data_IF_090991034146
#
_entry.id   IF_090991034146
#
_cell.length_a   1.000
_cell.length_b   1.000
_cell.length_c   1.000
_cell.angle_alpha   90.00
_cell.angle_beta   90.00
_cell.angle_gamma   90.00
#
_symmetry.space_group_name_H-M   'P 1'
#
loop_
_entity.id
_entity.type
_entity.pdbx_description
1 polymer ?
#
# COMPACT_ATOMS: atom_id res chain seq x y z
N UNK A 1 5.97 23.41 26.06
CA UNK A 1 6.75 22.97 24.93
C UNK A 1 5.51 22.45 24.21
N UNK A 2 6.33 22.40 22.91
CA UNK A 2 5.09 22.21 21.15
C UNK A 2 6.47 21.38 21.23
N UNK A 3 6.40 20.10 20.33
CA UNK A 3 6.72 19.15 20.04
C UNK A 3 5.99 19.00 18.99
N UNK A 4 6.07 19.89 17.22
CA UNK A 4 5.82 19.80 16.11
C UNK A 4 6.99 18.85 15.99
N UNK A 5 5.96 16.85 15.62
CA UNK A 5 6.61 16.25 15.09
C UNK A 5 6.04 16.18 13.80
N UNK A 6 6.58 16.83 12.76
CA UNK A 6 6.60 16.84 11.17
C UNK A 6 6.87 15.31 10.86
N UNK A 7 6.14 14.93 10.38
CA UNK A 7 6.14 13.76 9.71
C UNK A 7 7.21 13.22 8.15
N UNK A 8 8.57 13.20 9.18
CA UNK A 8 9.85 13.04 8.11
C UNK A 8 9.99 11.45 7.87
N UNK A 9 9.09 10.62 8.25
CA UNK A 9 9.49 8.96 8.26
C UNK A 9 9.03 8.36 7.05
N UNK A 10 8.97 9.02 6.02
CA UNK A 10 8.37 8.71 4.76
C UNK A 10 10.02 8.24 3.94
N UNK A 11 11.15 9.10 4.45
CA UNK A 11 11.81 9.13 3.32
C UNK A 11 12.99 8.20 4.33
N UNK A 12 12.82 8.11 5.78
CA UNK A 12 13.67 6.66 6.30
C UNK A 12 12.80 5.13 5.70
N UNK A 13 11.67 5.22 5.52
CA UNK A 13 11.17 3.75 4.91
C UNK A 13 11.36 4.11 3.34
N UNK A 14 11.76 5.00 2.45
CA UNK A 14 12.34 4.83 1.07
C UNK A 14 13.32 4.34 1.19
N UNK A 15 14.42 4.58 2.34
CA UNK A 15 15.95 3.65 2.03
C UNK A 15 15.66 1.92 2.91
N UNK A 16 15.24 2.15 3.56
CA UNK A 16 15.13 0.37 4.49
C UNK A 16 14.69 0.04 3.42
N UNK A 17 13.43 0.07 2.88
CA UNK A 17 13.05 -1.10 2.07
C UNK A 17 13.94 -1.97 0.91
N UNK A 18 14.80 -0.84 0.54
CA UNK A 18 15.79 -1.57 -0.45
C UNK A 18 17.06 -2.50 0.49
N UNK A 19 17.33 -1.78 1.49
CA UNK A 19 18.19 -2.77 2.39
C UNK A 19 17.73 -4.13 2.76
N UNK A 20 16.27 -4.00 2.99
CA UNK A 20 15.82 -4.99 3.51
C UNK A 20 15.83 -6.17 2.35
N UNK A 21 14.86 -5.60 0.69
CA UNK A 21 14.91 -6.71 -0.31
C UNK A 21 16.21 -7.05 -0.43
N UNK A 22 17.58 -6.40 -0.31
CA UNK A 22 18.91 -6.81 -0.37
C UNK A 22 19.35 -7.62 0.57
N UNK A 23 18.54 -7.62 1.32
CA UNK A 23 19.28 -8.76 3.10
C UNK A 23 18.54 -10.01 2.86
N UNK A 24 16.84 -9.78 1.91
CA UNK A 24 16.13 -11.24 2.18
C UNK A 24 16.70 -12.01 0.62
N UNK A 25 17.42 -10.93 0.04
CA UNK A 25 18.51 -11.71 -1.23
C UNK A 25 19.83 -13.10 -0.39
N UNK A 26 20.26 -11.86 0.14
CA UNK A 26 21.30 -12.36 0.27
C UNK A 26 21.04 -14.00 1.60
N UNK A 27 19.62 -13.83 2.45
CA UNK A 27 18.98 -14.71 3.15
C UNK A 27 19.04 -16.11 2.04
N UNK A 28 18.22 -15.91 0.89
CA UNK A 28 17.63 -17.07 -0.38
C UNK A 28 16.20 -16.66 -0.49
N UNK A 29 16.08 -16.12 0.26
CA UNK A 29 14.47 -15.59 -0.35
C UNK A 29 14.39 -15.44 -1.48
N UNK A 30 12.61 -15.76 -2.24
CA UNK A 30 12.20 -15.83 -3.37
C UNK A 30 11.02 -15.00 -4.08
N UNK A 31 10.55 -14.75 -2.66
CA UNK A 31 9.20 -13.91 -2.51
C UNK A 31 9.98 -12.81 -1.28
N UNK A 32 8.25 -11.83 -1.49
CA UNK A 32 8.10 -11.23 -0.27
C UNK A 32 6.86 -10.34 -0.42
N UNK A 33 6.03 -10.73 0.79
CA UNK A 33 4.83 -10.54 1.01
C UNK A 33 4.73 -8.83 1.58
N UNK A 34 4.53 -8.03 1.37
CA UNK A 34 3.96 -7.23 1.93
C UNK A 34 2.25 -6.40 1.78
N UNK A 35 1.94 -5.69 2.84
CA UNK A 35 0.87 -5.26 2.85
C UNK A 35 0.39 -3.53 2.16
N UNK A 36 -0.42 -3.28 1.49
CA UNK A 36 -0.42 -2.15 0.94
C UNK A 36 -1.26 -1.08 1.87
N UNK A 37 -1.36 0.19 2.16
CA UNK A 37 -2.07 0.70 3.31
C UNK A 37 -2.97 1.09 1.94
N UNK A 38 -4.64 1.14 2.49
CA UNK A 38 -5.58 2.38 1.75
C UNK A 38 -5.00 3.12 2.19
N UNK A 39 -5.09 3.85 3.20
CA UNK A 39 -5.30 5.34 3.54
C UNK A 39 -3.78 6.20 3.15
N UNK A 40 -3.42 5.06 2.49
CA UNK A 40 -1.80 5.78 2.23
C UNK A 40 -2.40 5.72 0.33
N UNK A 41 -2.92 4.98 0.07
CA UNK A 41 -3.30 5.33 -1.85
C UNK A 41 -4.68 6.03 -1.90
N UNK A 42 -5.61 6.01 -1.25
CA UNK A 42 -7.02 7.08 -1.06
C UNK A 42 -6.91 7.28 0.49
N UNK A 43 -6.64 8.76 0.74
CA UNK A 43 -6.38 9.21 2.20
C UNK A 43 -7.70 9.22 2.90
N UNK A 44 -8.87 9.10 2.23
CA UNK A 44 -10.55 9.12 2.85
C UNK A 44 -10.81 7.70 2.40
N UNK A 45 -10.21 7.20 1.69
CA UNK A 45 -11.22 5.84 1.23
C UNK A 45 -11.80 5.65 0.26
N UNK A 46 -12.62 6.43 0.05
CA UNK A 46 -14.08 6.38 -0.77
C UNK A 46 -13.46 6.60 -2.06
N UNK A 47 -14.31 5.69 -2.89
CA UNK A 47 -14.28 5.64 -4.93
C UNK A 47 -14.28 7.21 -5.29
N UNK A 48 -15.03 8.08 -4.44
CA UNK A 48 -14.83 8.94 -5.59
C UNK A 48 -13.75 10.27 -4.72
N UNK A 49 -12.93 9.67 -4.09
CA UNK A 49 -11.83 10.83 -3.50
C UNK A 49 -10.72 10.34 -4.36
N UNK A 50 -9.79 11.92 -4.22
CA UNK A 50 -8.89 11.89 -4.63
C UNK A 50 -7.53 10.69 -4.01
N UNK A 51 -6.80 10.16 -5.18
CA UNK A 51 -5.30 9.34 -4.78
C UNK A 51 -4.45 9.97 -4.33
N UNK A 52 -4.11 9.40 -3.57
CA UNK A 52 -2.76 10.02 -3.00
C UNK A 52 -1.15 9.46 -3.93
N UNK A 53 -1.03 9.93 -5.22
CA UNK A 53 0.01 9.64 -6.26
C UNK A 53 1.27 9.49 -5.43
N UNK A 54 1.70 10.22 -4.62
CA UNK A 54 3.07 9.54 -4.05
C UNK A 54 3.36 8.76 -2.94
N UNK A 55 1.92 8.15 -2.50
CA UNK A 55 1.83 6.71 -1.83
C UNK A 55 1.69 5.57 -2.97
N UNK A 56 1.15 5.70 -3.91
CA UNK A 56 1.13 4.80 -5.17
C UNK A 56 2.20 4.78 -5.23
N UNK A 57 2.91 5.99 -5.67
CA UNK A 57 4.43 6.00 -6.22
C UNK A 57 5.55 4.94 -5.21
N UNK A 58 5.44 4.64 -4.23
CA UNK A 58 6.10 4.44 -3.25
C UNK A 58 5.74 2.70 -3.32
N UNK A 59 4.68 2.00 -3.83
CA UNK A 59 4.36 0.97 -3.86
C UNK A 59 4.86 0.07 -5.52
N UNK A 60 4.88 1.30 -6.08
CA UNK A 60 5.55 0.78 -7.32
C UNK A 60 7.12 0.82 -7.04
N UNK A 61 7.24 1.77 -6.51
CA UNK A 61 8.98 1.16 -6.79
C UNK A 61 9.60 0.80 -5.44
N UNK A 62 8.84 -0.09 -4.58
CA UNK A 62 9.16 -1.36 -3.91
C UNK A 62 8.89 -2.67 -4.71
N UNK A 63 8.17 -2.58 -5.89
CA UNK A 63 7.75 -3.88 -6.78
C UNK A 63 8.67 -3.91 -7.34
N UNK A 64 8.96 -2.43 -8.10
CA UNK A 64 10.31 -2.80 -9.11
C UNK A 64 11.92 -3.17 -8.44
N UNK A 65 12.23 -2.72 -7.45
CA UNK A 65 12.67 -3.18 -6.15
C UNK A 65 12.98 -4.69 -5.90
N UNK A 66 12.04 -5.32 -5.60
CA UNK A 66 11.89 -7.12 -5.60
C UNK A 66 12.05 -7.56 -6.75
N UNK A 67 11.85 -6.70 -7.79
CA UNK A 67 11.91 -7.57 -9.41
C UNK A 67 13.41 -7.05 -9.81
N UNK A 68 14.13 -6.39 -9.47
CA UNK A 68 15.69 -5.85 -9.95
C UNK A 68 16.24 -6.67 -9.00
N UNK A 69 15.69 -7.12 -8.02
CA UNK A 69 16.71 -8.18 -7.12
C UNK A 69 16.11 -9.68 -7.42
N UNK A 70 15.32 -10.25 -8.47
CA UNK A 70 14.93 -11.22 -8.28
C UNK A 70 14.14 -11.45 -7.11
N UNK A 71 12.96 -10.89 -6.56
CA UNK A 71 12.31 -11.57 -5.37
C UNK A 71 11.08 -11.30 -6.39
N UNK A 72 10.05 -12.02 -6.19
CA UNK A 72 8.84 -12.19 -6.26
C UNK A 72 7.60 -11.07 -5.06
N UNK A 73 7.46 -9.71 -5.91
CA UNK A 73 6.69 -9.05 -4.93
C UNK A 73 4.89 -9.97 -4.81
N UNK A 74 5.06 -9.96 -3.10
CA UNK A 74 3.35 -10.43 -3.39
C UNK A 74 2.56 -9.61 -2.13
N UNK A 75 1.72 -8.49 -2.65
CA UNK A 75 1.27 -7.54 -2.03
C UNK A 75 0.20 -7.93 -1.83
N UNK A 76 -0.18 -7.52 0.04
CA UNK A 76 -2.13 -8.13 0.26
C UNK A 76 -2.65 -6.81 0.23
N UNK A 77 -3.76 -6.40 -0.37
CA UNK A 77 -4.27 -5.78 -0.55
C UNK A 77 -4.99 -4.73 0.51
N UNK A 78 -5.31 -5.54 1.78
CA UNK A 78 -6.11 -5.21 2.98
C UNK A 78 -5.71 -5.86 4.65
N UNK A 79 -5.39 -5.11 5.19
CA UNK A 79 -4.78 -6.05 6.18
C UNK A 79 -4.79 -5.07 7.69
N UNK A 80 -6.40 -5.17 7.98
CA UNK A 80 -6.88 -4.23 8.99
C UNK A 80 -7.21 -2.91 8.97
N UNK A 81 -6.24 -1.97 7.89
CA UNK A 81 -6.08 -0.52 8.29
C UNK A 81 -7.41 0.13 7.46
N UNK A 82 -8.67 -0.18 7.64
CA UNK A 82 -9.59 0.82 7.12
C UNK A 82 -8.90 2.20 7.03
N UNK A 83 -9.59 2.92 6.65
CA UNK A 83 -9.49 4.82 5.99
C UNK A 83 -10.71 4.80 7.22
N UNK A 84 -10.17 5.14 8.58
CA UNK A 84 -11.06 6.16 9.08
C UNK A 84 -12.12 7.25 8.91
N UNK A 85 -12.22 8.05 7.71
CA UNK A 85 -13.35 8.38 7.29
C UNK A 85 -14.23 7.34 6.66
N UNK A 86 -13.61 6.45 6.18
CA UNK A 86 -15.19 5.31 5.90
C UNK A 86 -15.78 4.70 7.06
N UNK A 87 -15.26 4.55 8.43
CA UNK A 87 -15.48 4.09 9.59
C UNK A 87 -16.62 5.19 10.20
N UNK A 88 -16.37 6.58 10.00
CA UNK A 88 -17.12 7.84 10.30
C UNK A 88 -18.19 7.78 9.70
N UNK A 89 -18.27 7.94 8.24
CA UNK A 89 -18.98 8.01 7.53
C UNK A 89 -20.56 6.57 7.09
N UNK A 90 -20.07 5.39 7.37
CA UNK A 90 -20.84 4.01 7.36
C UNK A 90 -20.85 3.30 7.86
N UNK A 91 -19.67 3.57 9.46
CA UNK A 91 -19.54 2.45 10.13
C UNK A 91 -19.00 1.23 9.09
N UNK A 92 -18.02 1.54 8.33
CA UNK A 92 -17.20 0.37 7.44
C UNK A 92 -17.94 -0.54 7.07
N UNK A 93 -17.10 -1.70 7.42
CA UNK A 93 -17.92 -3.36 7.35
C UNK A 93 -18.96 -3.60 7.55
N UNK A 94 -19.63 -2.96 8.04
CA UNK A 94 -21.05 -2.63 8.51
C UNK A 94 -21.90 -2.27 7.05
N UNK A 95 -21.60 -1.43 6.80
CA UNK A 95 -22.76 -1.45 5.38
C UNK A 95 -21.89 -2.04 3.91
N UNK A 96 -22.33 -3.03 3.95
CA UNK A 96 -21.65 -4.13 2.61
C UNK A 96 -21.63 -3.28 1.52
N UNK A 97 -22.61 -2.50 1.28
CA UNK A 97 -22.86 -1.91 0.13
C UNK A 97 -21.91 -0.65 -0.36
N UNK A 98 -21.86 0.26 0.38
CA UNK A 98 -20.93 0.97 0.22
C UNK A 98 -19.56 0.50 0.39
N UNK A 99 -18.95 -0.08 1.55
CA UNK A 99 -17.52 -0.59 1.56
C UNK A 99 -17.26 -1.74 0.22
N UNK A 100 -18.28 -2.22 -0.31
CA UNK A 100 -17.53 -3.18 -1.81
C UNK A 100 -17.39 -2.39 -2.48
N UNK A 101 -18.12 -1.12 -2.67
CA UNK A 101 -17.92 -0.50 -3.81
C UNK A 101 -16.67 0.65 -3.97
N UNK A 102 -16.42 1.03 -2.26
CA UNK A 102 -15.21 1.82 -1.96
C UNK A 102 -13.49 0.75 -2.44
N UNK A 103 -13.72 -0.64 -1.81
CA UNK A 103 -12.78 -1.53 -2.41
C UNK A 103 -12.66 -1.79 -3.25
N UNK A 104 -13.53 -1.90 -3.93
CA UNK A 104 -13.56 -2.54 -5.90
C UNK A 104 -12.65 -1.27 -6.67
N UNK A 105 -12.91 -0.03 -6.24
CA UNK A 105 -12.02 1.02 -6.76
C UNK A 105 -10.85 1.02 -5.99
N UNK A 106 -10.11 1.05 -4.55
CA UNK A 106 -8.85 0.77 -4.48
C UNK A 106 -8.09 -0.20 -4.95
N UNK A 107 -8.63 -1.66 -5.02
CA UNK A 107 -8.70 -2.66 -5.84
C UNK A 107 -8.16 -2.04 -7.30
N UNK A 108 -8.85 -2.13 -7.83
CA UNK A 108 -8.78 -1.29 -9.70
C UNK A 108 -7.90 -0.17 -9.44
N UNK A 109 -7.21 0.51 -9.08
CA UNK A 109 -6.24 1.36 -8.37
C UNK A 109 -4.72 1.11 -8.97
N UNK A 110 -4.27 -0.18 -7.78
CA UNK A 110 -3.89 -0.68 -7.29
C UNK A 110 -3.56 -1.85 -8.57
N UNK A 111 -4.30 -2.46 -8.98
CA UNK A 111 -4.19 -3.65 -10.17
C UNK A 111 -3.97 -2.14 -11.60
N UNK A 112 -4.65 -1.45 -11.94
CA UNK A 112 -3.66 -0.86 -12.77
C UNK A 112 -2.49 -0.02 -12.55
N UNK A 113 -1.79 0.08 -11.39
CA UNK A 113 -0.28 0.51 -11.18
C UNK A 113 0.41 -0.43 -11.29
N UNK A 114 0.09 -1.84 -10.62
CA UNK A 114 0.90 -2.53 -10.12
C UNK A 114 0.49 -4.13 -10.71
N UNK A 115 -0.42 -4.57 -11.25
CA UNK A 115 -0.83 -5.79 -11.97
C UNK A 115 -0.26 -6.15 -13.07
N UNK A 116 0.79 -5.09 -13.97
CA UNK A 116 1.42 -5.84 -14.64
C UNK A 116 2.84 -6.50 -14.32
N UNK A 117 3.20 -6.37 -12.99
CA UNK A 117 4.07 -6.48 -12.22
C UNK A 117 4.56 -7.15 -11.04
N UNK A 118 3.03 -7.36 -10.20
CA UNK A 118 2.73 -7.89 -9.33
C UNK A 118 2.32 -9.13 -9.54
N UNK A 119 2.50 -10.26 -8.68
CA UNK A 119 1.89 -11.53 -9.00
C UNK A 119 0.46 -11.68 -7.91
N UNK A 120 -0.55 -11.49 -8.21
CA UNK A 120 -1.89 -11.68 -7.39
C UNK A 120 -1.92 -13.11 -7.65
N UNK A 121 -1.36 -13.64 -6.58
CA UNK A 121 -1.98 -15.29 -6.36
C UNK A 121 -3.16 -15.94 -5.93
#
# INVERSE_FOLDING_TARGET
MRNDEVGDDAMNSYHQFREDIALLKSYGSNAYRFSISWPRVIPLGGRDDPINEKGLQFYSDLVDECISHGITPFPTLYHWDLPLALEQKYEGWSDTEQIVADFVRYADVLFARLGDRASTG
#
